data_IF_945513935468
#
_entry.id   IF_945513935468
#
_cell.length_a   1.000
_cell.length_b   1.000
_cell.length_c   1.000
_cell.angle_alpha   90.00
_cell.angle_beta   90.00
_cell.angle_gamma   90.00
#
_symmetry.space_group_name_H-M   'P 1'
#
loop_
_entity.id
_entity.type
_entity.pdbx_description
1 polymer ?
#
# COMPACT_ATOMS: atom_id res chain seq x y z
N UNK A 1 -16.91 33.12 0.18
CA UNK A 1 -17.34 31.61 0.11
C UNK A 1 -16.34 31.15 -0.75
N UNK A 2 -16.29 30.04 0.30
CA UNK A 2 -15.62 28.51 -0.28
C UNK A 2 -15.49 28.25 -1.70
N UNK A 3 -14.48 27.92 -2.18
CA UNK A 3 -14.93 27.31 -3.82
C UNK A 3 -15.32 25.66 -3.44
N UNK A 4 -15.61 25.19 -4.61
CA UNK A 4 -16.21 24.04 -4.47
C UNK A 4 -14.85 22.67 -4.28
N UNK A 5 -13.80 23.07 -4.71
CA UNK A 5 -12.27 22.86 -4.32
C UNK A 5 -12.14 22.79 -3.07
N UNK A 6 -12.09 24.04 -2.33
CA UNK A 6 -11.72 24.24 -0.92
C UNK A 6 -12.76 23.20 0.02
N UNK A 7 -14.02 23.13 -0.37
CA UNK A 7 -14.84 22.27 0.34
C UNK A 7 -14.74 21.04 0.00
N UNK A 8 -14.12 20.42 -1.09
CA UNK A 8 -14.09 19.11 -1.30
C UNK A 8 -12.67 18.69 -0.73
N UNK A 9 -11.98 19.28 -0.28
CA UNK A 9 -10.00 19.07 0.36
C UNK A 9 -10.80 19.35 1.72
N UNK A 10 -11.81 19.93 2.03
CA UNK A 10 -12.13 20.24 3.69
C UNK A 10 -12.86 18.95 3.86
N UNK A 11 -13.61 18.19 3.29
CA UNK A 11 -14.13 16.85 3.15
C UNK A 11 -13.18 15.44 3.42
N UNK A 12 -11.95 16.02 2.04
CA UNK A 12 -11.12 14.21 2.29
C UNK A 12 -10.64 14.49 3.98
N UNK A 13 -9.83 15.93 4.48
CA UNK A 13 -9.40 16.03 5.58
C UNK A 13 -9.90 15.03 6.52
N UNK A 14 -11.34 16.00 6.82
CA UNK A 14 -12.28 15.47 7.55
C UNK A 14 -12.66 14.12 7.68
N UNK A 15 -12.25 13.27 6.59
CA UNK A 15 -12.79 11.89 6.65
C UNK A 15 -11.18 11.64 6.97
N UNK A 16 -10.47 11.91 6.40
CA UNK A 16 -9.05 11.35 6.86
C UNK A 16 -8.79 11.33 8.70
N UNK A 17 -9.08 12.28 9.34
CA UNK A 17 -9.18 12.98 10.52
C UNK A 17 -10.11 11.86 11.43
N UNK A 18 -11.22 11.90 11.11
CA UNK A 18 -12.27 10.71 11.46
C UNK A 18 -12.08 9.64 11.44
N UNK A 19 -11.28 9.19 10.61
CA UNK A 19 -11.10 7.63 10.45
C UNK A 19 -9.45 7.39 11.50
N UNK A 20 -8.70 8.49 11.82
CA UNK A 20 -8.07 8.43 12.73
C UNK A 20 -8.51 8.05 13.87
N UNK A 21 -8.97 9.13 14.32
CA UNK A 21 -9.77 9.40 15.71
C UNK A 21 -10.97 7.85 16.44
N UNK A 22 -11.33 7.25 15.25
CA UNK A 22 -11.77 6.29 15.34
C UNK A 22 -10.85 4.89 15.42
N UNK A 23 -9.57 4.54 14.58
CA UNK A 23 -8.73 3.83 14.79
C UNK A 23 -7.81 4.07 16.08
N UNK A 24 -7.74 5.20 16.35
CA UNK A 24 -6.75 5.21 17.74
C UNK A 24 -7.57 5.73 18.85
N UNK A 25 -8.19 5.68 19.76
CA UNK A 25 -8.65 6.14 20.79
C UNK A 25 -8.14 4.87 22.18
N UNK A 26 -8.58 5.17 23.78
CA UNK A 26 -8.59 4.73 24.57
C UNK A 26 -8.40 3.16 24.67
N UNK A 27 -9.62 2.87 24.20
CA UNK A 27 -10.07 1.57 23.57
C UNK A 27 -9.04 0.67 22.92
N UNK A 28 -8.17 1.14 22.18
CA UNK A 28 -8.05 0.68 21.11
C UNK A 28 -5.85 0.66 21.70
N UNK A 29 -5.77 1.69 22.25
CA UNK A 29 -4.24 0.91 22.77
C UNK A 29 -3.75 0.05 22.98
N UNK A 30 -3.86 -0.94 23.53
CA UNK A 30 -3.63 -2.30 23.95
C UNK A 30 -3.25 -3.20 22.71
N UNK A 31 -4.16 -2.72 21.83
CA UNK A 31 -4.27 -3.52 20.42
C UNK A 31 -3.15 -2.99 19.61
N UNK A 32 -3.22 -1.67 19.21
CA UNK A 32 -2.44 -1.10 18.83
C UNK A 32 -0.84 -1.07 18.92
N UNK A 33 -0.62 -1.32 20.10
CA UNK A 33 0.72 -1.85 21.00
C UNK A 33 1.40 -2.97 20.48
N UNK A 34 0.14 -4.15 20.95
CA UNK A 34 1.15 -5.40 20.87
C UNK A 34 1.00 -5.67 19.21
N UNK A 35 -0.30 -5.38 18.17
CA UNK A 35 -0.67 -6.06 16.92
C UNK A 35 -0.11 -4.88 15.84
N UNK A 36 -0.55 -3.64 16.28
CA UNK A 36 0.09 -3.00 14.96
C UNK A 36 1.47 -2.05 14.95
N UNK A 37 1.91 -2.49 16.12
CA UNK A 37 3.13 -2.08 16.19
C UNK A 37 4.30 -3.36 16.29
N UNK A 38 4.26 -3.47 17.58
CA UNK A 38 4.96 -4.86 18.50
C UNK A 38 5.25 -5.75 17.14
N UNK A 39 4.44 -6.65 17.02
CA UNK A 39 3.80 -7.42 16.25
C UNK A 39 4.61 -7.14 14.49
N UNK A 40 3.97 -6.33 14.24
CA UNK A 40 4.23 -5.39 12.82
C UNK A 40 5.37 -5.06 12.40
N UNK A 41 6.06 -4.50 13.31
CA UNK A 41 7.13 -4.22 13.05
C UNK A 41 8.75 -4.10 14.00
N UNK A 42 8.42 -4.83 15.39
CA UNK A 42 9.58 -5.50 15.44
C UNK A 42 9.95 -6.86 15.94
N UNK A 43 8.80 -7.68 16.02
CA UNK A 43 8.88 -9.13 15.67
C UNK A 43 9.00 -9.65 14.32
N UNK A 44 8.66 -8.98 13.18
CA UNK A 44 8.50 -9.09 12.06
C UNK A 44 9.90 -8.71 11.30
N UNK A 45 11.35 -9.47 10.79
CA UNK A 45 12.10 -10.02 10.95
C UNK A 45 12.24 -9.04 9.53
N UNK A 46 11.17 -8.90 8.71
CA UNK A 46 11.68 -8.06 7.60
C UNK A 46 11.42 -6.50 7.62
N UNK A 47 10.05 -6.29 8.26
CA UNK A 47 9.93 -4.41 8.92
C UNK A 47 11.00 -4.16 9.87
N UNK A 48 11.45 -5.20 10.33
CA UNK A 48 12.24 -4.63 11.70
C UNK A 48 13.63 -4.03 11.10
N UNK A 49 14.05 -5.14 10.30
CA UNK A 49 15.34 -4.99 9.37
C UNK A 49 15.06 -3.59 8.70
N UNK A 50 14.10 -3.43 8.01
CA UNK A 50 13.73 -1.98 7.37
C UNK A 50 13.66 -1.06 8.71
N UNK A 51 13.28 -0.85 10.04
CA UNK A 51 13.41 0.31 10.88
C UNK A 51 14.92 0.18 11.32
N UNK A 52 15.36 -0.50 10.98
CA UNK A 52 17.10 -0.30 11.03
C UNK A 52 17.80 0.67 10.46
N UNK A 53 17.37 0.24 9.47
CA UNK A 53 18.05 0.79 7.95
C UNK A 53 17.11 2.42 8.17
N UNK A 54 16.30 2.12 8.09
CA UNK A 54 15.63 4.11 8.65
C UNK A 54 15.92 4.67 9.86
N UNK A 55 16.52 4.53 10.64
CA UNK A 55 16.80 4.99 11.50
C UNK A 55 18.20 5.51 11.20
N UNK A 56 19.49 4.07 10.90
CA UNK A 56 20.79 4.47 10.34
C UNK A 56 20.66 5.65 9.65
N UNK A 57 19.71 5.68 8.59
CA UNK A 57 19.93 6.36 7.10
C UNK A 57 19.55 7.57 7.62
N UNK A 58 18.39 8.10 8.50
CA UNK A 58 18.45 10.19 9.00
C UNK A 58 19.17 10.48 8.71
N UNK A 59 20.31 10.24 8.94
CA UNK A 59 21.63 11.62 9.08
C UNK A 59 21.53 11.81 7.71
N UNK A 60 22.01 12.88 7.59
CA UNK A 60 22.20 13.88 6.23
C UNK A 60 23.60 13.60 5.64
N UNK A 61 24.49 13.13 6.31
CA UNK A 61 26.13 13.50 6.07
C UNK A 61 25.98 11.94 4.82
N UNK A 62 25.68 11.01 5.73
CA UNK A 62 25.40 9.50 4.76
C UNK A 62 24.56 9.79 3.42
N UNK A 63 23.84 10.23 3.49
CA UNK A 63 22.80 10.64 1.83
C UNK A 63 23.72 11.40 0.74
N UNK A 64 24.24 12.42 1.51
CA UNK A 64 25.55 13.36 0.40
C UNK A 64 26.69 12.64 0.21
N UNK A 65 27.42 11.84 0.81
CA UNK A 65 28.50 10.66 0.87
C UNK A 65 28.59 9.42 -0.28
N UNK A 66 27.18 9.39 0.37
CA UNK A 66 26.75 7.21 -0.36
C UNK A 66 26.98 7.54 -2.06
N UNK A 67 27.32 6.91 -2.43
CA UNK A 67 27.18 6.76 -4.16
C UNK A 67 26.32 6.38 -4.58
N UNK A 68 24.86 5.50 -3.63
CA UNK A 68 24.38 4.28 -4.29
C UNK A 68 23.15 4.69 -3.49
N UNK A 69 23.03 5.75 -2.75
CA UNK A 69 21.45 5.74 -1.72
C UNK A 69 20.21 5.38 -2.88
N UNK A 70 19.80 6.24 -3.57
CA UNK A 70 18.82 5.94 -4.57
C UNK A 70 18.61 4.54 -4.55
N UNK A 71 19.30 3.60 -5.14
CA UNK A 71 19.41 2.52 -5.13
C UNK A 71 19.35 1.65 -3.71
N UNK A 72 19.98 1.65 -3.10
CA UNK A 72 19.77 1.14 -1.42
C UNK A 72 18.03 1.53 -1.22
N UNK A 73 17.73 3.00 -1.40
CA UNK A 73 16.78 3.61 -0.88
C UNK A 73 15.29 2.87 -1.82
N UNK A 74 15.25 2.56 -2.90
CA UNK A 74 14.32 2.03 -3.48
C UNK A 74 14.15 0.65 -3.08
N UNK A 75 15.23 -0.27 -3.20
CA UNK A 75 15.10 -1.71 -2.92
C UNK A 75 14.49 -1.87 -1.61
N UNK A 76 15.25 -1.22 -0.33
CA UNK A 76 14.72 -1.11 1.17
C UNK A 76 13.23 -0.45 1.36
N UNK A 77 12.81 0.60 0.51
CA UNK A 77 11.43 0.93 0.27
C UNK A 77 10.31 -0.31 -0.44
N UNK A 78 10.98 -1.23 -0.95
CA UNK A 78 10.38 -2.05 -2.18
C UNK A 78 9.83 -1.28 -3.42
N UNK A 79 10.32 -0.08 -4.24
CA UNK A 79 9.92 0.53 -5.02
C UNK A 79 9.97 -0.07 -6.18
N UNK A 80 9.25 0.05 -7.06
CA UNK A 80 8.96 -1.20 -8.65
C UNK A 80 8.86 -0.42 -9.81
N UNK A 81 9.34 -1.14 -11.10
CA UNK A 81 9.43 -0.08 -11.95
C UNK A 81 10.40 1.17 -11.97
N UNK A 82 11.34 1.36 -11.47
CA UNK A 82 12.28 2.63 -11.82
C UNK A 82 13.51 1.73 -11.92
N UNK A 83 14.09 2.40 -13.22
CA UNK A 83 15.21 1.87 -14.02
C UNK A 83 16.74 2.77 -13.22
N UNK A 84 17.72 1.92 -13.48
CA UNK A 84 19.17 2.25 -13.23
C UNK A 84 19.65 4.19 -13.74
N UNK A 85 19.35 4.10 -15.20
CA UNK A 85 19.83 5.29 -15.66
C UNK A 85 18.86 6.68 -14.98
N UNK A 86 17.62 6.48 -14.15
CA UNK A 86 17.00 7.18 -13.54
C UNK A 86 17.40 7.38 -11.90
N UNK A 87 17.70 6.12 -11.51
CA UNK A 87 18.22 6.30 -10.39
C UNK A 87 19.63 7.30 -10.56
N UNK A 88 20.56 7.06 -11.34
CA UNK A 88 21.62 7.59 -11.33
C UNK A 88 21.27 9.12 -11.74
N UNK A 89 20.37 9.62 -12.41
CA UNK A 89 20.18 11.03 -12.69
C UNK A 89 19.80 11.58 -10.93
N UNK A 90 18.76 10.66 -10.43
CA UNK A 90 18.87 11.38 -8.89
C UNK A 90 19.92 11.36 -8.35
N UNK A 91 20.82 10.39 -8.54
CA UNK A 91 22.21 10.42 -7.39
C UNK A 91 23.09 12.02 -7.78
N UNK A 92 23.27 11.98 -9.40
CA UNK A 92 23.67 13.30 -9.71
C UNK A 92 23.15 14.60 -9.16
N UNK A 93 21.83 14.82 -8.86
CA UNK A 93 21.18 15.82 -8.21
C UNK A 93 20.62 15.87 -6.76
N UNK A 94 21.54 14.93 -6.10
CA UNK A 94 21.61 14.52 -4.75
C UNK A 94 21.41 15.91 -3.93
N UNK A 95 22.06 17.13 -4.24
CA UNK A 95 22.78 18.32 -3.27
C UNK A 95 20.77 18.75 -3.78
N UNK A 96 20.89 19.16 -4.79
CA UNK A 96 19.30 20.09 -5.19
C UNK A 96 18.30 19.41 -4.68
N UNK A 97 17.92 17.76 -4.59
CA UNK A 97 16.84 17.32 -4.10
C UNK A 97 16.81 17.79 -2.81
N UNK A 98 18.22 17.49 -1.95
CA UNK A 98 17.87 17.60 -0.14
C UNK A 98 17.70 19.19 -0.02
N UNK A 99 18.35 20.26 -0.92
CA UNK A 99 18.08 21.29 -0.66
C UNK A 99 16.35 21.82 -0.77
N UNK A 100 16.01 21.46 -2.06
CA UNK A 100 14.07 21.53 -2.79
C UNK A 100 13.29 21.04 -0.83
N UNK A 101 14.01 19.84 -0.13
CA UNK A 101 13.26 19.18 0.62
C UNK A 101 13.29 20.22 1.87
N UNK A 102 14.56 20.61 1.80
CA UNK A 102 15.01 21.44 2.97
C UNK A 102 14.24 22.36 3.36
N UNK A 103 14.09 23.04 1.71
CA UNK A 103 13.47 24.78 1.83
C UNK A 103 12.05 24.40 1.89
N UNK A 104 11.27 23.49 1.60
CA UNK A 104 9.96 22.68 1.78
C UNK A 104 9.31 22.67 0.19
N UNK A 105 10.57 23.14 -0.65
CA UNK A 105 9.47 23.29 -1.97
C UNK A 105 9.21 22.04 -2.89
N UNK A 106 8.38 21.82 -2.60
CA UNK A 106 7.75 20.29 -2.48
C UNK A 106 7.18 19.99 -3.78
N UNK A 107 6.41 21.22 -4.27
CA UNK A 107 5.81 21.40 -5.36
C UNK A 107 7.05 21.20 -6.93
N UNK A 108 7.85 21.56 -6.35
CA UNK A 108 9.17 22.06 -7.18
C UNK A 108 9.88 20.98 -7.32
N UNK A 109 9.82 20.39 -6.46
CA UNK A 109 10.99 18.87 -6.20
C UNK A 109 10.43 17.54 -6.94
N UNK A 110 8.67 17.68 -6.62
CA UNK A 110 7.28 16.66 -7.31
C UNK A 110 7.63 16.71 -8.98
N UNK A 111 7.35 18.30 -9.33
CA UNK A 111 7.57 18.39 -11.01
C UNK A 111 8.98 17.67 -11.41
N UNK A 112 9.81 18.41 -10.83
CA UNK A 112 11.06 18.52 -11.32
C UNK A 112 11.90 16.86 -11.59
N UNK A 113 11.14 15.85 -10.65
CA UNK A 113 11.77 15.09 -10.18
C UNK A 113 10.70 13.83 -9.82
N UNK A 114 9.82 13.47 -9.88
CA UNK A 114 8.59 12.36 -9.85
C UNK A 114 7.72 12.61 -10.51
N UNK A 115 6.97 13.22 -11.03
CA UNK A 115 5.54 13.59 -11.64
C UNK A 115 5.73 13.04 -13.01
N UNK A 116 6.72 13.33 -13.84
CA UNK A 116 6.83 12.89 -15.11
C UNK A 116 8.40 12.22 -15.64
N UNK A 117 8.25 11.58 -14.36
CA UNK A 117 9.54 10.66 -14.89
C UNK A 117 9.84 9.78 -15.95
N UNK A 118 11.03 10.27 -17.14
CA UNK A 118 10.90 9.28 -18.06
C UNK A 118 11.71 8.08 -17.28
N UNK A 119 11.38 6.88 -17.52
CA UNK A 119 11.87 5.15 -17.28
C UNK A 119 11.93 4.54 -18.11
N UNK A 120 12.90 3.54 -18.55
CA UNK A 120 13.27 2.40 -19.56
C UNK A 120 12.15 1.22 -19.28
N UNK A 121 11.19 1.25 -20.29
CA UNK A 121 10.04 0.03 -20.28
C UNK A 121 10.88 -0.58 -21.61
N UNK A 122 11.42 -1.66 -21.53
CA UNK A 122 11.98 -2.50 -22.90
C UNK A 122 13.06 -1.52 -23.73
N UNK A 123 13.21 -1.65 -24.89
CA UNK A 123 13.46 -0.23 -25.84
C UNK A 123 13.02 1.00 -25.89
N UNK A 124 11.64 1.42 -25.17
CA UNK A 124 11.10 2.83 -25.44
C UNK A 124 11.49 3.45 -23.55
N UNK A 125 11.44 4.93 -23.82
CA UNK A 125 11.24 5.38 -22.62
C UNK A 125 9.44 5.33 -22.40
N UNK A 126 8.80 5.71 -21.38
CA UNK A 126 7.55 6.15 -20.63
C UNK A 126 7.80 7.04 -19.33
N UNK A 127 6.72 7.79 -19.98
CA UNK A 127 6.88 8.92 -18.54
C UNK A 127 5.94 7.99 -17.36
N UNK A 128 6.53 8.59 -16.23
CA UNK A 128 5.66 7.16 -15.23
C UNK A 128 5.80 8.42 -14.15
N UNK A 129 4.77 8.40 -12.94
CA UNK A 129 4.42 9.08 -11.72
C UNK A 129 5.01 8.58 -10.51
N UNK A 130 6.20 8.86 -10.12
CA UNK A 130 6.60 8.97 -9.08
C UNK A 130 5.93 9.06 -7.35
N UNK A 131 5.19 9.25 -7.10
CA UNK A 131 4.22 10.26 -5.90
C UNK A 131 4.62 8.77 -4.76
N UNK A 132 4.33 7.45 -5.04
CA UNK A 132 5.01 7.09 -3.78
C UNK A 132 6.48 7.42 -3.77
N UNK A 133 7.45 7.08 -4.23
CA UNK A 133 8.86 6.96 -4.59
C UNK A 133 8.99 8.69 -3.59
N UNK A 134 8.58 9.72 -3.96
CA UNK A 134 8.30 11.30 -3.22
C UNK A 134 8.00 11.21 -2.06
N UNK A 135 6.81 10.68 -1.96
CA UNK A 135 6.15 10.50 -0.56
C UNK A 135 7.18 10.32 0.31
N UNK A 136 7.97 8.63 0.29
CA UNK A 136 9.08 8.42 0.98
C UNK A 136 9.76 9.09 0.94
N UNK A 137 10.74 9.57 -0.04
CA UNK A 137 11.88 10.52 0.17
C UNK A 137 11.50 11.27 1.12
N UNK A 138 10.29 12.10 1.34
CA UNK A 138 10.32 13.30 1.69
C UNK A 138 9.88 12.98 3.10
N UNK A 139 9.41 12.01 3.42
CA UNK A 139 9.27 11.30 5.13
C UNK A 139 10.63 11.45 5.90
N UNK A 140 11.65 10.51 4.90
CA UNK A 140 12.58 10.26 5.20
C UNK A 140 13.38 11.60 5.72
N UNK A 141 13.18 12.84 5.09
CA UNK A 141 13.79 13.90 5.34
C UNK A 141 13.41 14.90 6.08
N UNK A 142 12.47 14.61 6.04
CA UNK A 142 10.73 15.51 6.80
C UNK A 142 9.96 14.54 8.13
N UNK A 143 10.69 13.60 8.46
CA UNK A 143 9.83 12.77 9.65
C UNK A 143 8.68 13.46 10.36
N UNK A 144 9.12 14.77 10.84
CA UNK A 144 8.28 15.19 11.75
C UNK A 144 7.06 16.74 10.93
N UNK A 145 6.95 16.10 9.77
CA UNK A 145 6.19 16.84 8.62
C UNK A 145 5.09 16.17 8.00
N UNK A 146 6.23 15.13 7.30
CA UNK A 146 5.39 14.56 6.40
C UNK A 146 5.24 12.92 6.75
N UNK A 147 4.26 12.01 6.01
CA UNK A 147 4.26 10.88 6.16
C UNK A 147 4.85 9.81 5.22
N UNK A 148 4.96 8.44 5.21
CA UNK A 148 5.27 7.71 4.18
C UNK A 148 4.55 7.32 3.05
N UNK A 149 3.86 8.10 2.57
CA UNK A 149 2.95 7.41 1.76
C UNK A 149 2.86 6.52 1.31
N UNK A 150 1.98 5.40 0.93
CA UNK A 150 2.04 4.54 -0.23
C UNK A 150 0.25 4.13 -0.35
N UNK A 151 0.45 3.22 -1.56
CA UNK A 151 -0.68 2.90 -1.81
C UNK A 151 -1.83 1.99 -0.60
N UNK A 152 -1.27 1.03 0.16
CA UNK A 152 -2.05 0.58 1.17
C UNK A 152 -2.26 1.66 2.31
N UNK A 153 -1.96 2.62 2.27
CA UNK A 153 -1.86 3.54 3.59
C UNK A 153 -3.22 4.59 2.35
N UNK A 154 -2.68 5.13 1.54
CA UNK A 154 -3.57 6.31 0.43
C UNK A 154 -5.03 5.53 0.00
N UNK A 155 -5.50 4.04 0.05
CA UNK A 155 -6.29 3.12 0.08
C UNK A 155 -7.21 3.01 1.44
N UNK A 156 -6.53 3.15 2.37
CA UNK A 156 -6.70 2.68 3.97
C UNK A 156 -8.10 3.98 3.98
N UNK A 157 -7.21 5.39 4.26
CA UNK A 157 -8.38 6.38 3.88
C UNK A 157 -8.96 6.70 3.08
N UNK A 158 -9.50 6.22 2.27
CA UNK A 158 -10.24 6.26 1.25
C UNK A 158 -10.14 7.48 -0.34
N UNK A 159 -8.56 7.28 -0.18
CA UNK A 159 -8.51 8.55 -1.16
C UNK A 159 -7.38 7.90 -2.17
N UNK A 160 -8.16 6.80 -2.38
CA UNK A 160 -7.90 5.99 -3.66
C UNK A 160 -7.89 6.50 -5.27
N UNK A 161 -8.58 7.54 -5.12
CA UNK A 161 -9.61 8.55 -6.21
C UNK A 161 -8.02 9.75 -6.78
N UNK A 162 -7.88 10.07 -5.62
CA UNK A 162 -6.71 10.99 -5.17
C UNK A 162 -5.46 10.94 -5.95
N UNK A 163 -4.80 11.89 -6.35
CA UNK A 163 -3.47 11.60 -7.33
C UNK A 163 -2.69 11.43 -5.59
N UNK A 164 -1.43 10.72 -5.58
CA UNK A 164 -0.42 10.48 -4.98
C UNK A 164 -0.21 11.89 -3.52
N UNK A 165 0.07 12.83 -5.04
CA UNK A 165 0.60 14.62 -4.31
C UNK A 165 -0.44 15.12 -3.43
N UNK A 166 -1.80 14.86 -4.18
CA UNK A 166 -3.16 15.51 -2.81
C UNK A 166 -3.11 14.51 -1.78
N UNK A 167 -2.87 13.38 -1.76
CA UNK A 167 -3.40 12.29 -0.89
C UNK A 167 -2.12 12.43 0.07
N UNK A 168 -0.76 12.40 -0.03
CA UNK A 168 0.44 12.92 0.89
C UNK A 168 -0.07 14.30 1.21
N UNK A 169 -0.44 15.50 1.08
CA UNK A 169 -0.60 16.62 1.89
C UNK A 169 -1.31 16.66 2.98
N UNK A 170 -2.98 15.42 2.37
CA UNK A 170 -4.25 15.75 3.59
C UNK A 170 -3.15 14.95 4.50
N UNK A 171 -2.90 13.48 4.42
CA UNK A 171 -3.02 12.61 5.20
C UNK A 171 -1.58 13.18 6.22
N UNK A 172 -0.79 13.70 5.77
CA UNK A 172 0.50 14.55 6.28
C UNK A 172 -0.18 15.25 7.43
N UNK A 173 -1.01 16.36 7.27
CA UNK A 173 -1.42 17.43 7.61
C UNK A 173 -2.33 16.64 9.05
N UNK A 174 -3.52 15.91 8.34
CA UNK A 174 -4.33 15.48 8.94
C UNK A 174 -3.67 14.43 10.48
N UNK A 175 -2.54 13.75 10.08
CA UNK A 175 -1.57 13.21 11.35
C UNK A 175 -1.22 14.46 11.95
N UNK A 176 -0.43 15.49 11.25
CA UNK A 176 0.32 16.32 12.41
C UNK A 176 -0.77 17.34 13.31
N UNK A 177 -1.96 17.49 12.77
CA UNK A 177 -3.23 18.22 13.27
C UNK A 177 -3.71 17.17 14.64
N UNK A 178 -3.69 16.07 14.46
CA UNK A 178 -4.33 14.65 15.14
C UNK A 178 -3.74 14.68 16.30
N UNK A 179 -2.63 14.45 15.93
CA UNK A 179 -1.15 14.28 16.74
C UNK A 179 -0.95 15.38 18.03
N UNK A 180 -1.02 16.58 17.61
CA UNK A 180 -1.16 17.85 18.36
C UNK A 180 -2.63 17.67 19.67
N UNK A 181 -3.85 17.40 18.59
CA UNK A 181 -4.74 17.40 19.60
C UNK A 181 -5.17 16.28 20.45
N UNK A 182 -4.21 15.04 19.96
CA UNK A 182 -4.33 13.66 21.21
C UNK A 182 -3.09 13.45 21.93
N UNK A 183 -2.22 14.59 22.22
CA UNK A 183 -0.94 14.41 22.33
C UNK A 183 -0.68 13.13 23.69
N UNK A 184 -0.96 13.64 24.61
CA UNK A 184 -1.40 12.47 25.79
C UNK A 184 -1.30 11.04 25.33
N UNK A 185 -2.46 10.98 24.38
CA UNK A 185 -2.81 9.44 24.49
C UNK A 185 -1.83 8.90 22.90
N UNK A 186 -1.21 9.67 22.42
CA UNK A 186 0.35 9.57 21.59
C UNK A 186 0.77 9.23 22.20
N UNK A 187 1.38 9.61 23.54
CA UNK A 187 2.86 9.40 24.32
C UNK A 187 2.75 8.37 24.84
N UNK A 188 0.79 8.00 25.74
CA UNK A 188 0.73 6.86 26.25
C UNK A 188 1.13 5.63 25.51
N UNK A 189 0.77 5.73 23.90
CA UNK A 189 0.84 4.98 22.53
C UNK A 189 2.54 4.64 22.57
N UNK A 190 3.64 5.86 22.32
CA UNK A 190 4.76 5.88 22.44
C UNK A 190 5.97 5.08 23.61
N UNK A 191 5.16 5.23 24.70
CA UNK A 191 6.18 5.02 26.22
C UNK A 191 5.86 3.15 25.80
N UNK A 192 4.28 2.71 26.05
CA UNK A 192 3.89 1.73 26.52
C UNK A 192 4.60 0.58 24.79
N UNK A 193 5.01 1.27 23.70
CA UNK A 193 5.94 0.15 22.83
C UNK A 193 7.05 0.39 22.69
N UNK A 194 7.64 1.71 23.24
CA UNK A 194 9.17 1.38 23.57
C UNK A 194 9.84 0.44 24.87
N UNK A 195 8.46 0.10 25.86
CA UNK A 195 8.77 -1.15 26.80
C UNK A 195 8.59 -2.12 26.47
N UNK A 196 8.48 -2.72 25.16
CA UNK A 196 8.57 -3.82 24.00
C UNK A 196 9.49 -4.15 23.30
N UNK A 197 10.53 -3.13 23.15
CA UNK A 197 11.13 -2.59 22.20
C UNK A 197 12.49 -2.93 22.44
N UNK A 198 12.54 -4.61 23.18
CA UNK A 198 14.30 -4.67 24.20
C UNK A 198 15.37 -4.89 23.36
N UNK A 199 15.40 -4.77 21.86
CA UNK A 199 16.63 -4.69 21.06
C UNK A 199 16.69 -3.04 20.81
N UNK A 200 15.89 -2.42 21.07
CA UNK A 200 16.14 -0.89 20.46
C UNK A 200 16.63 -0.90 19.59
N UNK A 201 15.30 -1.56 18.30
CA UNK A 201 15.40 -1.41 16.96
C UNK A 201 14.99 0.11 16.59
N UNK A 202 14.26 0.46 16.92
CA UNK A 202 13.54 1.70 16.98
C UNK A 202 14.37 2.99 18.14
N UNK A 203 15.41 3.84 17.41
CA UNK A 203 15.24 4.89 18.17
C UNK A 203 14.48 5.83 18.50
N UNK A 204 13.86 5.89 19.55
CA UNK A 204 12.40 6.27 19.92
C UNK A 204 13.04 7.95 20.60
N UNK A 205 14.11 8.27 20.62
CA UNK A 205 14.26 9.65 20.16
C UNK A 205 14.29 10.63 19.16
N UNK A 206 14.39 9.56 17.95
CA UNK A 206 14.14 10.01 16.78
C UNK A 206 12.90 9.95 15.99
N UNK A 207 11.72 8.59 17.12
CA UNK A 207 10.81 8.51 16.68
C UNK A 207 9.82 9.45 16.56
N UNK A 208 9.70 10.43 15.41
CA UNK A 208 8.65 11.57 15.39
C UNK A 208 6.89 11.06 15.13
N UNK A 209 6.05 11.83 15.37
CA UNK A 209 4.23 11.59 15.97
C UNK A 209 4.16 11.02 14.07
N UNK A 210 4.41 11.72 13.58
CA UNK A 210 4.34 10.91 12.07
C UNK A 210 4.30 9.78 11.38
N UNK A 211 6.07 9.50 12.23
CA UNK A 211 6.46 7.97 12.47
C UNK A 211 5.65 7.24 13.09
N UNK A 212 5.70 7.30 14.09
CA UNK A 212 4.43 6.32 15.18
C UNK A 212 3.68 6.26 14.14
N UNK A 213 2.39 7.60 13.45
CA UNK A 213 1.13 7.04 12.79
C UNK A 213 1.06 6.05 11.35
N UNK A 214 2.50 6.77 11.00
CA UNK A 214 3.35 5.71 9.73
C UNK A 214 3.30 4.41 10.18
N UNK A 215 3.52 4.16 10.98
CA UNK A 215 3.91 2.28 11.16
C UNK A 215 2.43 1.95 11.96
N UNK A 216 1.54 2.46 12.31
CA UNK A 216 0.37 2.24 12.69
C UNK A 216 -0.52 2.26 11.77
N UNK A 217 -0.29 3.07 10.84
CA UNK A 217 -1.41 2.62 9.50
C UNK A 217 -1.09 1.90 8.67
N UNK A 218 0.05 1.73 8.47
CA UNK A 218 0.97 1.10 7.77
C UNK A 218 0.36 -0.47 7.49
N UNK A 219 0.68 -0.73 9.42
CA UNK A 219 0.40 -2.17 9.90
C UNK A 219 -1.07 -2.30 9.24
N UNK A 220 -2.07 -1.54 9.66
CA UNK A 220 -3.64 -1.63 9.54
C UNK A 220 -4.26 -1.78 8.08
N UNK A 221 -3.06 -0.73 7.00
CA UNK A 221 -3.69 -0.63 5.77
C UNK A 221 -3.32 -2.23 5.13
N UNK A 222 -1.90 -2.76 5.47
CA UNK A 222 -1.27 -4.04 4.56
C UNK A 222 -2.21 -5.09 5.83
N UNK A 223 -2.58 -5.15 6.62
CA UNK A 223 -3.35 -6.57 7.17
C UNK A 223 -4.82 -6.33 6.79
N UNK A 224 -5.39 -5.42 6.31
CA UNK A 224 -6.32 -5.29 5.44
C UNK A 224 -6.34 -5.63 4.09
N UNK A 225 -5.02 -5.51 3.25
CA UNK A 225 -4.87 -6.01 2.47
C UNK A 225 -4.78 -7.59 2.04
N UNK A 226 -4.18 -7.84 3.77
CA UNK A 226 -3.89 -9.81 3.31
C UNK A 226 -5.50 -10.19 4.39
N UNK A 227 -6.34 -9.72 4.93
CA UNK A 227 -7.39 -10.09 4.73
C UNK A 227 -8.32 -9.98 3.88
N UNK A 228 -8.25 -8.73 2.90
CA UNK A 228 -9.16 -8.63 1.61
C UNK A 228 -8.40 -10.02 0.04
N UNK A 229 -7.25 -10.25 1.18
CA UNK A 229 -6.96 -11.37 0.19
C UNK A 229 -7.34 -13.34 0.10
N UNK A 230 -8.06 -12.93 1.79
CA UNK A 230 -8.76 -14.07 2.42
C UNK A 230 -9.57 -13.95 2.63
N UNK A 231 -10.76 -12.91 1.71
CA UNK A 231 -12.16 -12.95 1.58
C UNK A 231 -12.44 -12.50 0.53
N UNK A 232 -13.30 -12.67 -0.36
CA UNK A 232 -13.00 -12.13 -2.10
C UNK A 232 -14.36 -11.19 -2.26
N UNK A 233 -14.22 -10.00 -2.56
CA UNK A 233 -15.32 -9.05 -2.57
C UNK A 233 -14.58 -8.02 -4.07
N UNK A 234 -14.47 -8.49 -5.16
CA UNK A 234 -14.45 -7.65 -6.59
C UNK A 234 -13.11 -6.15 -6.19
N UNK A 235 -12.73 -6.28 -7.44
CA UNK A 235 -11.94 -6.99 -9.00
C UNK A 235 -10.87 -6.75 -9.49
N UNK A 236 -10.05 -7.72 -8.85
CA UNK A 236 -9.02 -7.94 -10.02
C UNK A 236 -9.22 -9.24 -11.11
N UNK A 237 -9.48 -8.60 -11.93
CA UNK A 237 -9.40 -9.85 -12.61
C UNK A 237 -9.41 -11.17 -12.33
N UNK A 238 -10.67 -11.59 -12.19
CA UNK A 238 -10.73 -13.06 -11.72
C UNK A 238 -9.76 -14.19 -12.66
N UNK A 239 -9.60 -15.17 -12.60
CA UNK A 239 -8.91 -15.98 -13.22
C UNK A 239 -10.40 -17.25 -13.24
N UNK A 240 -10.42 -17.52 -14.45
CA UNK A 240 -11.78 -18.21 -15.13
C UNK A 240 -12.11 -20.08 -14.07
N UNK A 241 -10.54 -20.17 -13.22
CA UNK A 241 -10.83 -21.45 -12.74
C UNK A 241 -11.80 -20.94 -11.02
N UNK A 242 -11.26 -19.75 -10.86
CA UNK A 242 -11.78 -18.77 -9.46
C UNK A 242 -13.14 -18.45 -10.03
N UNK A 243 -13.74 -18.44 -11.21
CA UNK A 243 -15.08 -17.81 -11.45
C UNK A 243 -15.78 -19.38 -11.50
N UNK A 244 -15.32 -20.22 -12.10
CA UNK A 244 -16.18 -21.74 -11.81
C UNK A 244 -16.46 -22.06 -10.38
N UNK A 245 -15.31 -22.03 -9.46
CA UNK A 245 -15.20 -22.57 -7.92
C UNK A 245 -16.76 -21.83 -7.50
N UNK A 246 -16.94 -19.92 -7.64
CA UNK A 246 -18.00 -19.31 -7.47
C UNK A 246 -19.12 -19.81 -7.69
N UNK A 247 -19.23 -20.29 -8.89
CA UNK A 247 -20.27 -21.02 -9.67
C UNK A 247 -20.80 -22.17 -8.77
N UNK A 248 -19.70 -23.20 -8.61
CA UNK A 248 -20.29 -24.68 -8.00
C UNK A 248 -20.54 -24.22 -6.58
N UNK A 249 -20.08 -23.36 -5.71
CA UNK A 249 -20.31 -22.45 -4.50
C UNK A 249 -21.71 -22.35 -4.58
N UNK A 250 -21.98 -21.63 -5.53
CA UNK A 250 -23.51 -20.34 -5.09
C UNK A 250 -24.49 -21.52 -5.39
N UNK A 251 -24.43 -22.49 -6.81
CA UNK A 251 -24.94 -23.23 -7.21
C UNK A 251 -25.35 -24.87 -5.55
N UNK A 252 -24.75 -24.63 -5.23
CA UNK A 252 -23.89 -25.83 -4.30
C UNK A 252 -24.30 -27.09 -5.14
N UNK A 253 -23.91 -27.21 -5.83
CA UNK A 253 -24.28 -28.94 -6.63
C UNK A 253 -23.21 -29.17 -7.79
N UNK A 254 -22.93 -30.17 -8.27
CA UNK A 254 -22.33 -30.77 -9.16
C UNK A 254 -22.73 -29.63 -10.55
N UNK A 255 -22.66 -29.70 -11.74
CA UNK A 255 -23.18 -29.43 -12.66
C UNK A 255 -22.26 -29.04 -14.34
N UNK A 256 -22.73 -29.48 -14.89
CA UNK A 256 -22.21 -29.22 -16.46
C UNK A 256 -20.86 -28.62 -16.88
N UNK A 257 -20.11 -28.56 -17.50
CA UNK A 257 -19.43 -27.88 -18.24
C UNK A 257 -20.03 -26.85 -19.20
N UNK A 258 -21.44 -27.07 -19.69
CA UNK A 258 -22.24 -25.57 -20.73
C UNK A 258 -23.43 -25.20 -19.93
N UNK A 259 -23.92 -25.67 -18.39
CA UNK A 259 -24.40 -24.92 -18.13
C UNK A 259 -23.31 -23.79 -16.67
N UNK A 260 -22.24 -24.19 -16.41
CA UNK A 260 -21.02 -24.00 -16.31
C UNK A 260 -20.72 -22.35 -16.69
N UNK A 261 -20.60 -22.51 -18.52
CA UNK A 261 -20.50 -21.86 -19.06
C UNK A 261 -21.70 -20.63 -19.43
N UNK A 262 -22.82 -21.00 -19.72
CA UNK A 262 -24.03 -20.40 -19.47
C UNK A 262 -24.14 -19.74 -18.06
N UNK A 263 -24.00 -20.19 -17.17
CA UNK A 263 -23.88 -18.81 -15.90
C UNK A 263 -22.60 -18.02 -15.91
N UNK A 264 -21.65 -18.13 -16.13
CA UNK A 264 -20.06 -17.64 -16.33
C UNK A 264 -20.63 -16.62 -17.62
N UNK A 265 -21.14 -16.63 -18.25
CA UNK A 265 -21.12 -15.66 -19.63
C UNK A 265 -22.65 -14.65 -19.41
N UNK A 266 -23.56 -15.45 -18.52
CA UNK A 266 -24.95 -14.55 -18.29
C UNK A 266 -24.40 -13.27 -16.75
N UNK A 267 -23.90 -13.77 -15.87
CA UNK A 267 -23.48 -13.26 -14.87
C UNK A 267 -22.23 -12.14 -15.11
N UNK A 268 -21.75 -12.17 -16.07
CA UNK A 268 -20.40 -11.75 -16.14
C UNK A 268 -19.09 -11.86 -15.44
N UNK A 269 -19.51 -13.18 -14.83
CA UNK A 269 -18.70 -13.36 -13.95
C UNK A 269 -17.02 -13.35 -14.51
N UNK A 270 -16.46 -14.04 -15.34
CA UNK A 270 -15.04 -13.56 -16.47
C UNK A 270 -15.22 -12.98 -17.85
N UNK A 271 -14.57 -12.07 -18.19
CA UNK A 271 -14.84 -11.77 -19.44
C UNK A 271 -13.30 -12.00 -19.85
N UNK A 272 -13.35 -12.80 -21.13
CA UNK A 272 -12.08 -12.86 -22.02
C UNK A 272 -11.88 -11.68 -22.67
N UNK A 273 -10.47 -11.17 -22.76
CA UNK A 273 -9.68 -10.44 -23.61
C UNK A 273 -10.24 -9.70 -24.38
N UNK A 274 -10.63 -11.24 -25.43
CA UNK A 274 -11.74 -10.88 -26.74
C UNK A 274 -12.99 -10.43 -26.95
N UNK A 275 -13.40 -10.22 -25.24
CA UNK A 275 -14.74 -10.13 -24.82
C UNK A 275 -15.68 -11.26 -25.52
N UNK A 276 -15.45 -11.92 -26.59
CA UNK A 276 -16.22 -13.72 -26.65
C UNK A 276 -16.91 -14.08 -25.88
N UNK A 277 -17.93 -14.89 -25.48
CA UNK A 277 -18.30 -15.39 -24.59
C UNK A 277 -17.09 -16.91 -23.97
N UNK A 278 -17.39 -17.18 -23.21
CA UNK A 278 -16.82 -18.61 -22.57
C UNK A 278 -17.43 -19.94 -23.18
N UNK A 279 -16.63 -20.81 -23.70
CA UNK A 279 -17.16 -22.19 -24.21
C UNK A 279 -17.35 -23.36 -23.42
N UNK A 280 -18.30 -24.10 -23.35
CA UNK A 280 -17.83 -25.59 -22.54
C UNK A 280 -16.71 -26.59 -22.61
N UNK A 281 -16.16 -26.20 -23.88
CA UNK A 281 -14.65 -26.63 -23.93
C UNK A 281 -13.54 -26.27 -22.92
N UNK A 282 -13.63 -25.02 -22.78
CA UNK A 282 -13.09 -24.18 -22.10
C UNK A 282 -12.97 -24.37 -20.68
N UNK A 283 -14.22 -24.53 -20.12
CA UNK A 283 -14.61 -24.60 -18.63
C UNK A 283 -13.81 -26.32 -18.18
N UNK A 284 -13.90 -27.39 -19.49
CA UNK A 284 -13.41 -28.74 -19.42
C UNK A 284 -12.05 -28.77 -19.46
N UNK A 285 -11.50 -28.21 -20.07
CA UNK A 285 -9.99 -27.96 -20.85
C UNK A 285 -9.32 -27.15 -18.90
N UNK A 286 -10.06 -26.11 -18.44
CA UNK A 286 -9.76 -25.44 -17.31
C UNK A 286 -9.81 -26.34 -15.85
N UNK A 287 -11.03 -27.07 -15.93
CA UNK A 287 -11.11 -27.89 -14.64
C UNK A 287 -10.60 -29.16 -14.82
N UNK A 288 -9.87 -30.01 -15.69
CA UNK A 288 -9.14 -31.02 -16.00
C UNK A 288 -7.92 -30.75 -15.50
N UNK A 289 -7.42 -29.31 -15.69
CA UNK A 289 -5.90 -28.88 -15.38
C UNK A 289 -5.52 -28.75 -13.62
N UNK A 290 -6.97 -28.81 -12.72
CA UNK A 290 -6.52 -28.29 -11.55
C UNK A 290 -7.61 -29.38 -10.75
N UNK A 291 -6.87 -30.91 -10.85
CA UNK A 291 -7.71 -32.31 -10.29
C UNK A 291 -7.74 -32.06 -8.72
N UNK A 292 -6.70 -30.69 -7.98
CA UNK A 292 -6.94 -30.84 -6.52
C UNK A 292 -7.80 -29.91 -5.92
N UNK A 293 -9.01 -29.32 -7.20
CA UNK A 293 -9.84 -28.22 -7.12
C UNK A 293 -11.59 -28.77 -7.66
N UNK A 294 -11.05 -29.48 -8.44
CA UNK A 294 -12.46 -29.95 -9.43
C UNK A 294 -12.07 -31.37 -9.64
N UNK A 295 -13.12 -32.12 -9.11
CA UNK A 295 -13.72 -33.75 -9.59
C UNK A 295 -14.56 -33.17 -10.93
N UNK A 296 -14.21 -34.55 -11.61
CA UNK A 296 -14.64 -34.46 -12.78
C UNK A 296 -15.50 -35.92 -13.19
N UNK A 297 -16.36 -35.78 -13.98
CA UNK A 297 -17.00 -36.84 -14.10
C UNK A 297 -17.50 -36.50 -15.79
N UNK A 298 -16.90 -37.59 -16.72
CA UNK A 298 -17.47 -36.56 -18.42
C UNK A 298 -17.42 -35.09 -18.35
N UNK A 299 -18.36 -34.70 -18.49
CA UNK A 299 -19.17 -33.54 -18.46
C UNK A 299 -19.42 -32.64 -17.10
N UNK A 300 -19.41 -33.48 -16.18
CA UNK A 300 -20.14 -33.06 -14.61
C UNK A 300 -18.48 -32.59 -14.01
N UNK A 301 -18.66 -31.35 -13.43
CA UNK A 301 -17.90 -31.24 -12.44
C UNK A 301 -18.55 -30.66 -11.21
N UNK A 302 -17.33 -30.94 -10.39
CA UNK A 302 -17.94 -30.92 -8.35
C UNK A 302 -16.94 -30.54 -8.39
N UNK A 303 -16.84 -29.56 -6.80
CA UNK A 303 -15.53 -29.53 -5.99
C UNK A 303 -15.15 -30.31 -5.10
N UNK A 304 -13.61 -30.77 -5.23
CA UNK A 304 -13.18 -32.11 -4.42
C UNK A 304 -13.15 -31.76 -3.06
N UNK A 305 -14.14 -30.43 -1.86
CA UNK A 305 -14.24 -30.49 -0.95
C UNK A 305 -15.62 -30.45 -0.37
N UNK A 306 -16.40 -30.30 -1.83
CA UNK A 306 -17.75 -30.30 -1.26
C UNK A 306 -18.62 -32.00 -0.61
N UNK A 307 -18.59 -31.61 0.64
CA UNK A 307 -19.17 -32.85 1.51
C UNK A 307 -20.41 -32.29 1.57
#
# INVERSE_FOLDING_TARGET
MTTNEEQYISFLKQKVLKRISIEINENSINNIIKTDLYESHIKDKISSSFQEYYFETLNKEYFLSSKNFFKQFKSRYSLQGIDNEYLDKLENNKTEILQLIRQNSLTKLYINYFNKALIKHGDLKKEKDLGSFFAKLVHHFLPNEYCALDNPIKDYFGLSKESFFIAFFIISEEYKKWAIENKQLLNTIRENFRQLDQNKILDFNLLTDHKLLDLIFWSKANRNKKVNTKNPSQPTSIKLHDAIIQILVDENRAMSTKEIAEKLNFNKLYTKRDKSEITDFQIHGRTKKYPNLFNRDGSIVALVNLK
#
